data_IF_877283892642
#
_entry.id   IF_877283892642
#
_cell.length_a   1.000
_cell.length_b   1.000
_cell.length_c   1.000
_cell.angle_alpha   90.00
_cell.angle_beta   90.00
_cell.angle_gamma   90.00
#
_symmetry.space_group_name_H-M   'P 1'
#
loop_
_entity.id
_entity.type
_entity.pdbx_description
1 polymer ?
#
# COMPACT_ATOMS: atom_id res chain seq x y z
N UNK A 1 -5.54 3.42 -14.51
CA UNK A 1 -5.18 2.50 -15.04
C UNK A 1 -4.34 1.71 -14.01
N UNK A 2 -4.34 0.34 -13.91
CA UNK A 2 -3.64 -0.91 -13.12
C UNK A 2 -2.70 -1.95 -13.55
N UNK A 3 -1.85 -1.48 -13.68
CA UNK A 3 -0.87 -2.70 -14.58
C UNK A 3 0.25 -3.27 -12.85
N UNK A 4 0.10 -4.57 -13.16
CA UNK A 4 0.63 -5.67 -12.05
C UNK A 4 1.33 -6.46 -12.58
N UNK A 5 2.73 -6.52 -11.97
CA UNK A 5 3.58 -7.75 -11.80
C UNK A 5 2.73 -8.87 -11.45
N UNK A 6 3.44 -9.94 -11.76
CA UNK A 6 2.65 -11.28 -11.06
C UNK A 6 3.39 -11.65 -10.19
N UNK A 7 2.94 -11.79 -8.49
CA UNK A 7 3.37 -12.10 -7.48
C UNK A 7 2.97 -13.81 -6.96
N UNK A 8 3.78 -14.29 -6.78
CA UNK A 8 3.42 -15.49 -6.50
C UNK A 8 3.26 -15.74 -4.85
N UNK A 9 1.75 -15.69 -4.25
CA UNK A 9 1.38 -15.63 -3.11
C UNK A 9 1.69 -17.27 -2.95
N UNK A 10 2.43 -17.57 -1.24
CA UNK A 10 1.99 -18.92 -0.60
C UNK A 10 0.62 -19.09 -0.12
N UNK A 11 0.35 -20.50 -0.17
CA UNK A 11 -0.81 -21.39 -0.27
C UNK A 11 -1.57 -21.08 -1.66
N UNK A 12 -1.11 -20.43 -2.39
CA UNK A 12 -2.19 -20.45 -3.85
C UNK A 12 -2.38 -21.55 -4.92
N UNK A 13 -2.99 -21.86 -5.74
CA UNK A 13 -2.79 -22.79 -6.98
C UNK A 13 -1.64 -22.12 -7.52
N UNK A 14 -1.43 -20.83 -7.97
CA UNK A 14 -0.06 -20.39 -8.60
C UNK A 14 0.59 -21.17 -7.80
N UNK A 15 0.99 -20.72 -6.32
CA UNK A 15 2.17 -21.16 -6.00
C UNK A 15 2.72 -22.73 -6.03
N UNK A 16 1.79 -23.86 -5.70
CA UNK A 16 1.80 -24.93 -6.38
C UNK A 16 1.93 -25.19 -7.81
N UNK A 17 1.80 -24.69 -8.50
CA UNK A 17 2.12 -24.75 -9.92
C UNK A 17 3.34 -24.35 -10.07
N UNK A 18 4.05 -22.91 -9.71
CA UNK A 18 5.26 -22.79 -9.79
C UNK A 18 6.19 -23.78 -9.17
N UNK A 19 5.60 -24.24 -8.13
CA UNK A 19 6.96 -25.11 -7.48
C UNK A 19 6.86 -26.29 -8.38
N UNK A 20 5.85 -27.15 -9.07
CA UNK A 20 6.10 -28.57 -9.56
C UNK A 20 6.79 -27.62 -11.22
N UNK A 21 6.79 -26.61 -11.50
CA UNK A 21 7.59 -26.17 -12.87
C UNK A 21 6.77 -25.74 -13.63
N UNK A 22 5.37 -25.77 -13.87
CA UNK A 22 3.82 -25.65 -14.81
C UNK A 22 4.16 -24.56 -15.09
N UNK A 23 4.00 -23.54 -14.11
CA UNK A 23 4.13 -22.08 -14.04
C UNK A 23 5.40 -21.42 -14.12
N UNK A 24 5.74 -20.88 -15.32
CA UNK A 24 7.13 -19.96 -15.69
C UNK A 24 6.49 -18.47 -15.45
N UNK A 25 7.38 -18.20 -14.62
CA UNK A 25 7.33 -16.40 -14.16
C UNK A 25 8.53 -16.19 -14.93
N UNK A 26 8.49 -14.66 -15.43
CA UNK A 26 9.55 -14.19 -16.20
C UNK A 26 10.88 -13.87 -14.94
N UNK A 27 12.12 -14.06 -14.88
CA UNK A 27 12.93 -13.96 -13.75
C UNK A 27 13.25 -12.41 -14.01
N UNK A 28 14.08 -12.04 -13.04
CA UNK A 28 14.07 -10.51 -12.62
C UNK A 28 14.71 -9.41 -13.36
N UNK A 29 15.94 -9.75 -14.48
CA UNK A 29 15.94 -8.68 -15.69
C UNK A 29 14.93 -9.22 -16.53
N UNK A 30 13.63 -9.73 -16.83
CA UNK A 30 12.95 -9.39 -17.87
C UNK A 30 11.50 -8.95 -16.76
N UNK A 31 11.75 -9.30 -15.78
CA UNK A 31 10.50 -8.65 -15.13
C UNK A 31 10.75 -6.82 -14.85
N UNK A 32 12.11 -6.45 -14.84
CA UNK A 32 12.73 -5.56 -14.76
C UNK A 32 12.59 -4.11 -15.95
N UNK A 33 12.47 -5.34 -17.20
CA UNK A 33 12.64 -4.97 -18.58
C UNK A 33 11.21 -4.78 -18.67
N UNK A 34 10.31 -5.52 -18.52
CA UNK A 34 8.71 -5.43 -18.84
C UNK A 34 8.02 -4.27 -17.93
N UNK A 35 8.58 -3.95 -16.59
CA UNK A 35 8.26 -3.02 -16.01
C UNK A 35 8.62 -1.56 -16.47
N UNK A 36 9.72 -1.47 -16.89
CA UNK A 36 10.38 -0.20 -17.33
C UNK A 36 9.43 -0.15 -18.89
N UNK A 37 9.48 -0.44 -19.87
CA UNK A 37 8.72 -1.01 -20.66
C UNK A 37 7.11 -0.31 -20.76
N UNK A 38 6.55 -0.60 -19.63
CA UNK A 38 5.33 -0.85 -19.13
C UNK A 38 5.34 1.16 -19.17
N UNK A 39 6.23 1.61 -17.79
CA UNK A 39 5.96 2.93 -17.63
C UNK A 39 6.36 3.60 -18.91
N UNK A 40 7.60 3.32 -19.82
CA UNK A 40 7.52 4.28 -21.21
C UNK A 40 6.11 4.25 -21.63
N UNK A 41 5.47 2.94 -21.77
CA UNK A 41 4.05 3.31 -22.95
C UNK A 41 3.25 3.78 -22.28
N UNK A 42 2.82 3.62 -21.34
CA UNK A 42 1.63 4.10 -20.22
C UNK A 42 2.53 5.98 -20.25
N UNK A 43 3.70 6.33 -20.10
CA UNK A 43 4.15 7.85 -20.12
C UNK A 43 3.70 8.44 -21.62
N UNK A 44 4.22 7.56 -22.71
CA UNK A 44 3.92 8.17 -24.02
C UNK A 44 2.21 7.97 -24.69
N UNK A 45 1.71 7.16 -24.25
CA UNK A 45 0.03 7.40 -23.60
C UNK A 45 -0.46 8.78 -22.88
N UNK A 46 0.41 9.45 -22.15
CA UNK A 46 -0.11 10.54 -21.82
C UNK A 46 -0.45 10.05 -20.00
N UNK A 47 -0.37 9.06 -19.54
CA UNK A 47 -0.80 7.89 -17.92
C UNK A 47 0.40 7.57 -17.69
N UNK A 48 1.23 9.16 -16.90
CA UNK A 48 1.93 8.76 -16.29
C UNK A 48 2.14 7.89 -14.83
N UNK A 49 3.15 6.98 -14.52
CA UNK A 49 3.28 6.35 -13.30
C UNK A 49 2.75 7.71 -12.16
N UNK A 50 1.69 7.51 -10.89
CA UNK A 50 1.69 8.43 -9.85
C UNK A 50 2.26 7.62 -8.52
N UNK A 51 2.25 6.28 -8.91
CA UNK A 51 2.25 5.62 -7.67
C UNK A 51 3.05 4.37 -8.78
N UNK A 52 3.43 2.93 -7.70
CA UNK A 52 4.36 1.98 -8.61
C UNK A 52 3.45 1.03 -9.82
N UNK A 53 2.24 0.39 -9.15
CA UNK A 53 1.40 -0.11 -9.79
C UNK A 53 0.02 0.83 -11.27
N UNK A 54 0.05 2.03 -10.41
CA UNK A 54 -1.36 2.93 -11.36
C UNK A 54 -0.49 4.00 -11.85
N UNK A 55 -1.20 4.26 -12.89
CA UNK A 55 -1.20 5.50 -14.03
C UNK A 55 -2.34 5.92 -14.40
N UNK A 56 -2.18 7.34 -14.67
CA UNK A 56 -3.68 8.17 -14.87
C UNK A 56 -2.97 9.30 -15.20
N UNK A 57 -4.03 9.91 -16.24
CA UNK A 57 -3.90 11.60 -17.10
C UNK A 57 -3.47 12.53 -15.42
N UNK A 58 -3.03 13.21 -15.92
CA UNK A 58 -2.62 14.12 -14.55
C UNK A 58 -3.93 15.13 -14.16
N UNK A 59 -3.89 14.78 -12.78
CA UNK A 59 -5.00 15.14 -12.13
C UNK A 59 -6.15 14.27 -12.04
N UNK A 60 -6.04 13.10 -13.02
CA UNK A 60 -6.89 11.77 -12.79
C UNK A 60 -6.62 10.40 -11.89
N UNK A 61 -5.70 11.07 -10.90
CA UNK A 61 -5.15 10.27 -10.42
C UNK A 61 -6.29 9.49 -8.98
N UNK A 62 -6.29 8.17 -8.89
CA UNK A 62 -7.10 7.87 -7.84
C UNK A 62 -7.28 8.55 -6.34
N UNK A 63 -8.39 9.33 -6.04
CA UNK A 63 -8.21 9.82 -4.36
C UNK A 63 -8.26 8.87 -4.22
N UNK A 64 -8.67 7.75 -3.67
CA UNK A 64 -8.68 6.71 -2.73
C UNK A 64 -7.26 5.86 -2.60
N UNK A 65 -6.67 5.80 -3.42
CA UNK A 65 -5.49 4.96 -3.26
C UNK A 65 -4.29 6.60 -2.73
N UNK A 66 -4.53 7.27 -2.95
CA UNK A 66 -3.70 8.93 -2.92
C UNK A 66 -4.13 9.06 -1.30
N UNK A 67 -5.62 8.28 -0.37
CA UNK A 67 -5.22 8.43 0.85
C UNK A 67 -4.88 7.42 1.56
N UNK A 68 -4.85 5.99 0.81
CA UNK A 68 -3.50 5.17 1.84
C UNK A 68 -2.20 5.55 1.62
N UNK A 69 -1.64 6.35 0.54
CA UNK A 69 -0.36 5.78 -0.20
C UNK A 69 0.35 7.72 0.87
N UNK A 70 -0.66 8.49 0.55
CA UNK A 70 -0.91 9.51 1.34
C UNK A 70 -0.63 9.82 3.44
N UNK A 71 -0.75 8.49 3.71
CA UNK A 71 -1.25 8.13 4.92
C UNK A 71 -2.03 8.89 5.68
N UNK A 72 -3.06 9.02 4.81
CA UNK A 72 -4.34 9.37 4.71
C UNK A 72 -5.57 8.66 6.16
N UNK A 73 -6.35 9.18 6.56
CA UNK A 73 -7.42 8.04 7.44
C UNK A 73 -8.11 7.48 6.58
N UNK A 74 -8.63 6.23 6.69
CA UNK A 74 -9.54 5.70 6.25
C UNK A 74 -10.34 4.46 7.18
N UNK A 75 -11.33 3.90 6.83
CA UNK A 75 -12.63 3.17 7.22
C UNK A 75 -12.30 1.81 6.39
N UNK A 76 -11.93 1.30 7.18
CA UNK A 76 -12.78 -0.60 6.44
C UNK A 76 -13.68 -1.03 7.12
N UNK A 77 -14.24 -1.03 5.78
CA UNK A 77 -15.97 -1.70 5.58
C UNK A 77 -15.75 -3.07 5.06
N UNK A 78 -16.55 -3.99 5.86
CA UNK A 78 -16.64 -4.97 4.86
C UNK A 78 -15.79 -6.50 5.83
N UNK A 79 -16.14 -8.09 5.53
CA UNK A 79 -15.38 -8.91 6.58
C UNK A 79 -13.48 -9.15 5.73
N UNK A 80 -13.06 -8.58 6.46
CA UNK A 80 -11.43 -9.27 7.16
C UNK A 80 -10.74 -7.49 6.72
N UNK A 81 -11.62 -6.30 6.81
CA UNK A 81 -11.43 -5.26 6.40
C UNK A 81 -10.14 -4.70 7.23
N UNK A 82 -9.30 -3.62 6.61
CA UNK A 82 -8.61 -2.98 7.95
C UNK A 82 -8.87 -1.26 7.32
N UNK A 83 -8.45 -1.08 8.49
CA UNK A 83 -8.65 1.00 8.77
C UNK A 83 -7.83 1.06 8.98
N UNK A 84 -7.31 2.78 8.93
CA UNK A 84 -6.53 3.71 9.84
C UNK A 84 -7.66 4.86 10.19
N UNK A 85 -7.07 5.41 11.37
CA UNK A 85 -8.39 6.18 12.09
C UNK A 85 -7.75 7.06 13.26
N UNK A 86 -7.36 8.57 13.11
CA UNK A 86 -7.15 9.48 14.16
C UNK A 86 -8.70 9.67 14.90
N UNK A 87 -8.18 9.26 15.94
CA UNK A 87 -9.72 9.95 17.17
C UNK A 87 -8.26 10.40 18.54
N UNK A 88 -8.64 11.79 18.70
CA UNK A 88 -8.29 13.04 19.50
C UNK A 88 -7.06 12.38 19.44
N UNK A 89 -6.09 12.67 18.26
CA UNK A 89 -4.94 12.93 17.96
C UNK A 89 -4.51 11.32 18.26
N UNK A 90 -4.91 10.52 18.56
CA UNK A 90 -4.46 9.35 18.61
C UNK A 90 -4.51 8.30 17.16
N UNK A 91 -3.56 7.42 16.77
CA UNK A 91 -3.68 7.01 15.37
C UNK A 91 -3.90 5.38 15.84
N UNK A 92 -5.03 4.87 15.37
CA UNK A 92 -5.48 3.43 15.81
C UNK A 92 -5.49 2.46 14.45
N UNK A 93 -4.96 1.59 14.29
CA UNK A 93 -5.27 0.01 13.29
C UNK A 93 -6.18 -0.13 13.66
N UNK A 94 -6.98 -0.58 12.75
CA UNK A 94 -8.50 -1.39 13.00
C UNK A 94 -8.58 -2.68 11.83
N UNK A 95 -8.69 -3.45 12.67
CA UNK A 95 -9.25 -4.49 11.77
C UNK A 95 -10.33 -5.46 11.82
N UNK A 96 -11.22 -5.57 10.71
CA UNK A 96 -12.68 -6.34 10.79
C UNK A 96 -12.47 -8.40 10.83
N UNK A 97 -13.55 -8.46 11.64
CA UNK A 97 -14.10 -9.87 11.41
C UNK A 97 -13.57 -10.35 9.95
N UNK A 98 -13.30 -11.54 9.96
CA UNK A 98 -12.79 -12.32 8.41
C UNK A 98 -13.92 -12.93 8.14
N UNK A 99 -14.80 -14.00 8.81
CA UNK A 99 -15.96 -14.49 8.01
C UNK A 99 -16.64 -14.02 7.98
N UNK A 100 -17.90 -13.75 6.46
CA UNK A 100 -18.91 -13.18 6.53
C UNK A 100 -20.26 -12.64 7.38
N UNK A 101 -20.19 -14.13 7.78
CA UNK A 101 -21.50 -14.25 8.86
C UNK A 101 -21.16 -14.13 10.05
N UNK A 102 -20.17 -14.38 10.26
CA UNK A 102 -19.29 -13.87 12.15
C UNK A 102 -19.23 -12.15 11.76
N UNK A 103 -18.81 -11.79 10.71
CA UNK A 103 -19.16 -9.87 11.01
C UNK A 103 -20.08 -9.66 10.92
N UNK A 104 -21.15 -10.17 10.25
CA UNK A 104 -22.53 -10.03 10.00
C UNK A 104 -23.16 -9.66 11.36
N UNK A 105 -23.02 -10.94 12.32
CA UNK A 105 -23.57 -11.10 13.41
C UNK A 105 -22.40 -10.33 14.48
N UNK A 106 -21.54 -10.08 14.45
CA UNK A 106 -20.54 -8.77 15.36
C UNK A 106 -21.52 -7.29 14.51
N UNK A 107 -21.54 -6.86 13.68
CA UNK A 107 -22.29 -5.70 13.38
C UNK A 107 -23.57 -5.68 13.93
N UNK A 108 -24.32 -6.91 13.75
CA UNK A 108 -25.41 -6.51 14.20
C UNK A 108 -25.83 -6.48 15.90
N UNK A 109 -24.73 -6.92 16.55
CA UNK A 109 -24.69 -6.99 17.87
C UNK A 109 -24.03 -5.86 18.53
N UNK A 110 -22.94 -5.38 17.79
CA UNK A 110 -21.61 -4.09 18.47
C UNK A 110 -21.76 -3.04 17.44
N UNK A 111 -22.50 -2.95 16.79
CA UNK A 111 -22.80 -1.22 15.47
C UNK A 111 -21.59 -1.85 14.62
N UNK A 112 -20.42 -2.32 15.22
CA UNK A 112 -19.38 -2.61 14.04
C UNK A 112 -18.95 -3.93 14.06
N UNK A 113 -17.78 -4.12 13.00
CA UNK A 113 -17.19 -5.39 12.34
C UNK A 113 -15.55 -6.01 12.86
N UNK A 114 -15.38 -4.91 13.93
CA UNK A 114 -13.73 -4.73 14.32
C UNK A 114 -13.99 -6.03 15.36
N UNK A 115 -12.73 -6.52 15.14
CA UNK A 115 -12.26 -7.58 16.05
C UNK A 115 -10.68 -6.70 16.72
N UNK A 116 -10.31 -5.81 16.19
CA UNK A 116 -8.98 -5.48 16.60
C UNK A 116 -9.36 -3.84 16.44
N UNK A 117 -8.57 -3.18 17.48
CA UNK A 117 -8.29 -1.58 17.40
C UNK A 117 -7.25 -1.43 18.65
N UNK A 118 -6.00 -1.28 18.05
CA UNK A 118 -4.81 -1.20 18.26
C UNK A 118 -3.90 0.75 18.30
N UNK A 119 -3.90 1.27 19.21
CA UNK A 119 -3.10 2.52 19.04
C UNK A 119 -1.63 2.17 18.50
N UNK A 120 -1.35 2.69 17.39
CA UNK A 120 0.03 2.93 16.84
C UNK A 120 1.36 3.66 17.60
N UNK A 121 2.15 3.21 17.68
CA UNK A 121 3.69 3.78 18.28
C UNK A 121 3.68 4.53 17.10
N UNK A 122 3.96 5.93 17.80
CA UNK A 122 5.26 7.20 16.99
C UNK A 122 5.95 6.62 15.94
N UNK A 123 6.96 5.39 16.37
CA UNK A 123 7.44 4.37 15.43
C UNK A 123 7.28 3.57 14.26
N UNK A 124 6.08 3.00 14.59
CA UNK A 124 5.33 2.35 13.75
C UNK A 124 4.66 3.23 12.53
N UNK A 125 3.81 4.37 13.38
CA UNK A 125 3.61 5.36 12.37
C UNK A 125 4.45 6.40 11.38
N UNK A 126 5.51 6.43 11.77
CA UNK A 126 6.83 6.51 10.77
C UNK A 126 7.15 6.04 9.68
N UNK A 127 7.38 4.32 10.48
CA UNK A 127 7.86 3.28 9.65
C UNK A 127 6.59 3.24 8.39
N UNK A 128 5.16 3.02 8.96
CA UNK A 128 4.14 3.06 7.49
C UNK A 128 4.49 3.82 6.76
N UNK A 129 4.24 5.32 7.41
CA UNK A 129 4.20 6.67 5.92
C UNK A 129 5.36 6.43 5.46
N UNK A 130 6.22 6.35 5.51
CA UNK A 130 7.36 5.88 4.81
C UNK A 130 7.40 4.87 3.51
N UNK A 131 6.93 3.61 4.47
CA UNK A 131 6.65 2.41 3.52
C UNK A 131 5.28 3.14 2.10
N UNK A 132 4.45 3.58 2.98
CA UNK A 132 3.24 3.97 1.30
C UNK A 132 3.75 5.24 1.23
N UNK A 133 4.48 5.93 1.47
CA UNK A 133 5.18 7.38 0.64
C UNK A 133 5.87 6.85 -0.44
N UNK A 134 6.63 5.87 -0.36
CA UNK A 134 7.64 5.67 -0.98
C UNK A 134 7.16 4.70 -2.59
N UNK A 135 5.87 4.45 -2.43
CA UNK A 135 5.32 4.20 -3.55
C UNK A 135 4.88 5.41 -4.71
N UNK A 136 4.90 6.45 -3.73
CA UNK A 136 4.04 7.97 -4.81
C UNK A 136 5.85 8.28 -5.84
N UNK A 137 5.35 8.49 -6.81
CA UNK A 137 6.39 9.17 -7.71
C UNK A 137 6.77 10.51 -6.80
N UNK A 138 5.53 11.07 -5.72
CA UNK A 138 5.83 12.26 -5.67
C UNK A 138 6.90 12.36 -4.34
N UNK A 139 7.28 10.80 -3.81
CA UNK A 139 7.57 10.41 -2.89
C UNK A 139 7.33 10.86 -0.93
N UNK A 140 8.56 11.10 0.02
CA UNK A 140 8.05 11.26 0.79
C UNK A 140 8.38 12.66 1.33
N UNK A 141 8.02 13.33 1.98
CA UNK A 141 8.57 15.04 2.25
C UNK A 141 8.90 14.94 3.59
N UNK A 142 10.75 14.83 3.76
CA UNK A 142 11.42 14.81 5.03
C UNK A 142 10.70 15.75 5.77
N UNK A 143 10.02 16.42 5.95
CA UNK A 143 9.75 17.86 6.50
C UNK A 143 8.47 17.29 7.75
N UNK A 144 7.78 16.59 6.64
CA UNK A 144 6.45 16.20 7.60
C UNK A 144 7.29 15.06 8.43
N UNK A 145 8.08 14.17 8.22
CA UNK A 145 9.07 12.86 9.04
C UNK A 145 9.26 13.45 9.64
N UNK A 146 10.17 14.55 9.98
CA UNK A 146 10.99 15.52 11.21
C UNK A 146 10.20 15.47 12.12
N UNK A 147 9.31 16.27 11.72
CA UNK A 147 8.15 16.66 12.93
C UNK A 147 8.29 14.94 13.85
N UNK A 148 8.61 14.03 13.58
CA UNK A 148 8.28 12.78 14.48
C UNK A 148 9.71 12.35 13.74
N UNK A 149 11.15 12.92 13.86
CA UNK A 149 12.31 12.42 14.17
C UNK A 149 12.57 11.19 12.76
N UNK A 150 12.67 11.47 11.88
CA UNK A 150 13.45 10.77 10.72
C UNK A 150 14.84 10.10 11.16
N UNK A 151 15.35 8.98 11.21
CA UNK A 151 16.65 8.51 11.75
C UNK A 151 17.45 8.99 10.73
N UNK A 152 18.45 9.57 11.48
CA UNK A 152 19.83 10.14 10.54
C UNK A 152 19.83 8.97 9.12
N UNK A 153 20.32 8.13 9.19
CA UNK A 153 20.44 7.21 8.23
C UNK A 153 19.72 7.47 6.85
N UNK A 154 18.26 7.35 7.06
CA UNK A 154 17.42 7.62 5.63
C UNK A 154 17.75 9.40 5.37
N UNK A 155 18.23 10.22 6.12
CA UNK A 155 18.61 11.87 5.73
C UNK A 155 20.03 11.03 4.50
N UNK A 156 20.95 10.39 5.41
CA UNK A 156 22.13 10.18 4.61
C UNK A 156 21.93 9.44 3.30
N UNK A 157 20.82 8.41 3.11
CA UNK A 157 20.51 7.54 1.74
C UNK A 157 20.34 8.28 0.49
N UNK A 158 19.42 9.61 1.21
CA UNK A 158 18.50 10.56 0.08
C UNK A 158 19.55 11.47 -0.40
N UNK A 159 20.60 11.85 0.26
CA UNK A 159 21.62 12.68 -0.08
C UNK A 159 22.50 12.11 -1.24
N UNK A 160 23.10 10.55 -1.00
CA UNK A 160 23.41 9.80 -1.86
C UNK A 160 22.86 9.09 -3.08
N UNK A 161 21.74 9.73 -3.54
CA UNK A 161 20.65 9.24 -4.52
C UNK A 161 20.41 10.19 -5.47
N UNK A 162 20.46 11.80 -4.59
CA UNK A 162 20.58 13.00 -5.52
C UNK A 162 22.03 13.44 -5.98
#
# INVERSE_FOLDING_TARGET
MSLYQLTIEPETPFAALHAKGKLVVPDEDAALTLYEITQEETEAAGLPAYEISNHAAPGEQSRHNLVYWRYGDYVGCGPGAHGRLTVEGARYATSAERGPEAWAERVLRDGHGWVEQTPLEAAEQRDERLLMGLRLSEGVSLHRMASGAAPAALTQTVHELS
#
